data_IF_479247531934
#
_entry.id   IF_479247531934
#
_cell.length_a   1.000
_cell.length_b   1.000
_cell.length_c   1.000
_cell.angle_alpha   90.00
_cell.angle_beta   90.00
_cell.angle_gamma   90.00
#
_symmetry.space_group_name_H-M   'P 1'
#
loop_
_entity.id
_entity.type
_entity.pdbx_description
1 polymer ?
#
# COMPACT_ATOMS: atom_id res chain seq x y z
N UNK A 1 -16.63 -6.62 10.29
CA UNK A 1 -15.16 -7.20 11.04
C UNK A 1 -13.97 -6.55 10.62
N UNK A 2 -13.18 -5.69 11.25
CA UNK A 2 -11.83 -5.18 11.05
C UNK A 2 -11.30 -6.33 10.82
N UNK A 3 -10.35 -6.37 9.35
CA UNK A 3 -9.91 -7.15 8.76
C UNK A 3 -8.20 -7.60 9.61
N UNK A 4 -8.22 -7.98 10.48
CA UNK A 4 -6.71 -8.58 10.76
C UNK A 4 -5.73 -7.96 10.04
N UNK A 5 -4.45 -7.27 10.31
CA UNK A 5 -3.63 -6.76 9.90
C UNK A 5 -2.21 -7.26 10.35
N UNK A 6 -2.11 -8.36 9.39
CA UNK A 6 -0.66 -9.14 9.76
C UNK A 6 0.80 -8.58 9.46
N UNK A 7 0.68 -7.47 8.85
CA UNK A 7 2.16 -7.59 8.27
C UNK A 7 1.32 -5.41 7.75
N UNK A 8 2.37 -4.78 8.19
CA UNK A 8 2.38 -3.47 7.38
C UNK A 8 3.76 -3.41 6.46
N UNK A 9 3.76 -3.25 5.43
CA UNK A 9 5.40 -2.94 4.57
C UNK A 9 5.22 -1.38 4.02
N UNK A 10 6.28 -0.47 4.22
CA UNK A 10 6.46 0.48 3.73
C UNK A 10 7.44 0.82 3.03
N UNK A 11 7.30 0.82 1.67
CA UNK A 11 8.64 1.00 0.68
C UNK A 11 9.06 2.73 0.59
N UNK A 12 10.22 3.16 0.79
CA UNK A 12 10.60 4.35 0.61
C UNK A 12 11.70 4.66 -0.60
N UNK A 13 11.43 4.49 -1.50
CA UNK A 13 12.43 4.93 -2.59
C UNK A 13 12.73 6.50 -2.80
N UNK A 14 14.31 6.95 -2.49
CA UNK A 14 14.72 8.30 -2.88
C UNK A 14 15.70 8.44 -3.71
N UNK A 15 15.98 9.08 -4.76
CA UNK A 15 16.42 9.38 -6.02
C UNK A 15 17.38 10.50 -5.39
N UNK A 16 18.90 9.82 -5.16
CA UNK A 16 20.05 10.89 -5.02
C UNK A 16 21.40 10.80 -6.00
N UNK A 17 21.26 10.15 -6.85
CA UNK A 17 21.88 10.30 -8.29
C UNK A 17 20.94 10.43 -9.68
N UNK A 18 21.15 10.68 -10.20
CA UNK A 18 20.76 10.52 -11.93
C UNK A 18 21.65 10.67 -12.39
N UNK A 19 22.23 9.90 -13.19
CA UNK A 19 22.94 9.48 -14.69
C UNK A 19 24.65 9.80 -13.69
N UNK A 20 24.90 9.33 -12.27
CA UNK A 20 26.11 9.51 -11.58
C UNK A 20 26.21 10.81 -11.31
N UNK A 21 25.06 11.84 -11.13
CA UNK A 21 25.43 13.40 -10.78
C UNK A 21 24.03 13.46 -9.57
N UNK A 22 24.90 13.96 -8.36
CA UNK A 22 23.89 14.67 -7.31
C UNK A 22 22.57 15.21 -7.49
N UNK A 23 21.43 15.09 -7.38
CA UNK A 23 20.06 16.01 -7.62
C UNK A 23 19.98 16.86 -6.45
N UNK A 24 20.01 18.21 -7.07
CA UNK A 24 20.13 19.27 -6.22
C UNK A 24 18.86 18.79 -5.22
N UNK A 25 17.52 18.47 -5.27
CA UNK A 25 16.15 17.73 -5.02
C UNK A 25 16.21 16.66 -4.87
N UNK A 26 16.17 15.41 -4.20
CA UNK A 26 16.04 13.96 -4.45
C UNK A 26 14.46 14.12 -4.49
N UNK A 27 14.10 13.13 -5.20
CA UNK A 27 12.88 12.54 -5.66
C UNK A 27 12.80 11.56 -4.83
N UNK A 28 11.30 11.60 -3.91
CA UNK A 28 11.20 10.58 -2.49
C UNK A 28 9.71 10.01 -3.67
N UNK A 29 9.73 8.78 -3.31
CA UNK A 29 8.49 7.72 -3.78
C UNK A 29 8.18 6.91 -2.84
N UNK A 30 7.14 6.99 -2.08
CA UNK A 30 6.45 6.27 -0.99
C UNK A 30 5.29 5.44 -1.14
N UNK A 31 5.56 4.28 -1.09
CA UNK A 31 4.06 3.12 -1.11
C UNK A 31 4.11 1.87 0.44
N UNK A 32 2.89 2.20 0.34
CA UNK A 32 2.31 1.30 1.88
C UNK A 32 1.81 0.44 1.10
N UNK A 33 1.77 -0.84 1.72
CA UNK A 33 0.70 -2.06 1.55
C UNK A 33 0.90 -2.74 2.83
N UNK A 34 -0.64 -3.26 2.99
CA UNK A 34 -1.26 -3.93 3.87
C UNK A 34 -1.42 -5.44 4.00
N UNK A 35 -0.91 -6.49 4.56
CA UNK A 35 -1.09 -7.94 4.10
C UNK A 35 -2.08 -8.11 5.31
N UNK A 36 -3.72 -8.30 4.81
CA UNK A 36 -4.84 -8.48 5.51
C UNK A 36 -5.38 -10.20 5.55
N UNK A 37 -5.54 -11.19 6.19
CA UNK A 37 -6.56 -12.38 5.83
C UNK A 37 -7.32 -12.27 5.11
N UNK A 38 -7.30 -12.73 4.06
CA UNK A 38 -8.67 -12.83 3.19
C UNK A 38 -9.54 -13.66 3.54
N UNK A 39 -11.01 -12.86 3.57
CA UNK A 39 -12.14 -13.29 4.25
C UNK A 39 -12.56 -14.37 3.06
N UNK A 40 -12.31 -14.64 2.45
CA UNK A 40 -12.65 -15.54 0.67
C UNK A 40 -12.10 -16.61 0.79
N UNK A 41 -11.11 -16.91 1.48
CA UNK A 41 -10.25 -18.10 1.33
C UNK A 41 -10.96 -19.39 1.48
N UNK A 42 -11.06 -20.35 0.87
CA UNK A 42 -11.60 -21.79 1.02
C UNK A 42 -13.11 -21.96 0.50
N UNK A 43 -13.29 -20.46 0.44
CA UNK A 43 -15.28 -20.56 0.03
C UNK A 43 -15.62 -20.53 -1.60
N UNK A 44 -14.65 -21.21 -2.56
CA UNK A 44 -15.25 -21.27 -3.41
C UNK A 44 -15.21 -20.03 -4.45
N UNK A 45 -16.32 -20.25 -5.52
CA UNK A 45 -16.52 -18.80 -5.95
C UNK A 45 -17.80 -18.15 -5.11
N UNK A 46 -17.64 -16.84 -5.19
CA UNK A 46 -18.31 -15.91 -3.98
C UNK A 46 -18.59 -14.75 -5.16
N UNK A 47 -20.04 -14.27 -5.76
CA UNK A 47 -20.19 -13.92 -7.05
C UNK A 47 -20.68 -12.25 -6.10
N UNK A 48 -20.86 -12.31 -4.71
CA UNK A 48 -21.03 -10.95 -4.12
C UNK A 48 -19.72 -10.66 -3.16
N UNK A 49 -18.89 -9.34 -4.24
CA UNK A 49 -17.71 -8.98 -3.31
C UNK A 49 -18.39 -7.78 -2.68
N UNK A 50 -19.27 -7.36 -2.66
CA UNK A 50 -19.73 -5.61 -2.49
C UNK A 50 -19.68 -5.40 -0.87
N UNK A 51 -20.04 -6.75 -0.07
CA UNK A 51 -19.92 -6.12 1.74
C UNK A 51 -18.62 -6.07 1.76
N UNK A 52 -17.25 -6.08 0.77
CA UNK A 52 -15.86 -5.90 1.58
C UNK A 52 -14.81 -5.15 0.90
N UNK A 53 -15.99 -4.28 -0.70
CA UNK A 53 -15.58 -3.06 -0.89
C UNK A 53 -15.09 -1.91 -0.03
N UNK A 54 -16.01 -1.77 1.32
CA UNK A 54 -16.08 -0.38 2.12
C UNK A 54 -15.06 -1.05 3.46
N UNK A 55 -14.47 -2.24 2.80
CA UNK A 55 -13.62 -2.10 4.11
C UNK A 55 -12.06 -2.24 3.73
N UNK A 56 -12.04 -2.14 1.87
CA UNK A 56 -10.32 -1.83 1.20
C UNK A 56 -10.38 0.29 1.60
N UNK A 57 -11.23 0.31 2.16
CA UNK A 57 -10.79 1.87 2.33
C UNK A 57 -9.29 2.69 3.06
N UNK A 58 -9.02 1.56 3.14
CA UNK A 58 -7.64 2.17 3.89
C UNK A 58 -6.56 2.59 3.25
N UNK A 59 -7.18 4.10 2.86
CA UNK A 59 -5.88 4.70 2.31
C UNK A 59 -5.23 5.58 3.42
N UNK A 60 -3.96 4.20 3.03
CA UNK A 60 -3.01 5.08 4.19
C UNK A 60 -2.15 6.31 3.49
N UNK A 61 -2.38 7.86 4.08
CA UNK A 61 -1.87 9.17 3.18
C UNK A 61 -0.34 9.12 3.39
N UNK A 62 -0.05 9.06 2.41
CA UNK A 62 1.55 8.98 2.06
C UNK A 62 1.83 10.37 1.06
N UNK A 63 1.57 11.86 2.25
CA UNK A 63 2.05 12.95 1.37
C UNK A 63 3.41 13.16 1.62
N UNK A 64 3.92 12.57 0.15
CA UNK A 64 5.00 13.43 0.07
C UNK A 64 5.19 14.82 -0.30
N UNK A 65 5.35 15.91 0.44
CA UNK A 65 5.41 17.23 0.03
C UNK A 65 6.94 17.52 -0.32
N UNK A 66 7.03 18.28 -0.99
CA UNK A 66 8.53 18.34 -1.41
C UNK A 66 9.64 18.64 -0.43
#
# INVERSE_FOLDING_TARGET
>A
MSGLVRKVVTVVDEVLLELGRPVATPVQRVAAAAVIRNPWAGRGFVADLVPFRNASLLVMPHTCTH
#
